data_IF_010950133251
#
_entry.id   IF_010950133251
#
_cell.length_a   1.000
_cell.length_b   1.000
_cell.length_c   1.000
_cell.angle_alpha   90.00
_cell.angle_beta   90.00
_cell.angle_gamma   90.00
#
_symmetry.space_group_name_H-M   'P 1'
#
loop_
_entity.id
_entity.type
_entity.pdbx_description
1 polymer ?
#
# COMPACT_ATOMS: atom_id res chain seq x y z
N UNK A 1 -4.49 27.32 -28.03
CA UNK A 1 -4.62 25.65 -28.30
C UNK A 1 -4.94 24.94 -26.77
N UNK A 2 -5.99 24.47 -26.34
CA UNK A 2 -6.02 24.18 -25.02
C UNK A 2 -5.63 22.38 -25.13
N UNK A 3 -4.36 22.16 -24.35
CA UNK A 3 -4.10 21.10 -24.39
C UNK A 3 -5.16 20.18 -23.27
N UNK A 4 -6.00 19.42 -23.62
CA UNK A 4 -7.26 18.57 -22.41
C UNK A 4 -5.94 17.79 -21.86
N UNK A 5 -5.46 18.11 -20.78
CA UNK A 5 -5.06 16.89 -19.72
C UNK A 5 -5.89 16.24 -19.35
N UNK A 6 -5.97 14.69 -20.18
CA UNK A 6 -6.73 14.22 -20.12
C UNK A 6 -6.36 13.57 -18.78
N UNK A 7 -7.30 13.78 -17.69
CA UNK A 7 -7.15 12.77 -15.93
C UNK A 7 -7.03 11.55 -16.35
N UNK A 8 -5.82 10.97 -16.37
CA UNK A 8 -5.53 9.89 -16.55
C UNK A 8 -5.82 8.82 -15.34
N UNK A 9 -6.80 7.65 -15.27
CA UNK A 9 -7.54 7.33 -13.84
C UNK A 9 -7.27 5.80 -14.53
N UNK A 10 -6.61 5.39 -13.60
CA UNK A 10 -6.18 3.39 -14.02
C UNK A 10 -7.23 3.24 -13.03
N UNK A 11 -7.11 1.79 -13.30
CA UNK A 11 -7.47 0.45 -12.25
C UNK A 11 -6.61 0.00 -11.66
N UNK A 12 -6.01 -0.41 -10.62
CA UNK A 12 -5.21 -1.19 -10.13
C UNK A 12 -5.54 -2.31 -9.40
N UNK A 13 -5.25 -3.63 -8.48
CA UNK A 13 -5.77 -4.37 -7.60
C UNK A 13 -4.92 -4.80 -6.62
N UNK A 14 -5.11 -4.98 -5.81
CA UNK A 14 -4.46 -5.40 -4.65
C UNK A 14 -5.15 -6.36 -4.08
N UNK A 15 -4.54 -8.32 -4.16
CA UNK A 15 -5.73 -9.22 -3.59
C UNK A 15 -5.05 -9.13 -2.19
N UNK A 16 -5.82 -9.68 -1.15
CA UNK A 16 -5.68 -9.80 0.10
C UNK A 16 -5.08 -12.24 0.04
N UNK A 17 -4.17 -12.44 0.71
CA UNK A 17 -4.38 -13.88 0.03
C UNK A 17 -3.26 -14.44 1.53
N UNK A 18 -4.13 -15.52 1.17
CA UNK A 18 -3.56 -16.73 2.40
C UNK A 18 -2.84 -17.60 1.22
N UNK A 19 -1.40 -17.94 0.94
CA UNK A 19 -0.88 -18.76 0.59
C UNK A 19 0.16 -20.01 1.31
N UNK A 20 -0.88 -20.79 1.85
CA UNK A 20 -0.15 -22.13 2.29
C UNK A 20 0.78 -22.98 1.64
N UNK A 21 1.53 -22.45 0.15
CA UNK A 21 2.35 -23.19 -0.55
C UNK A 21 3.52 -22.40 -0.26
N UNK A 22 3.60 -20.97 -0.07
CA UNK A 22 4.58 -19.70 0.75
C UNK A 22 5.66 -20.22 0.82
N UNK A 23 7.10 -20.09 0.41
CA UNK A 23 8.21 -20.59 0.71
C UNK A 23 8.54 -19.87 2.28
N UNK A 24 8.15 -18.79 1.99
CA UNK A 24 8.48 -18.38 3.59
C UNK A 24 7.09 -17.56 4.56
N UNK A 25 7.42 -17.64 5.94
CA UNK A 25 5.87 -17.44 6.82
C UNK A 25 5.51 -16.05 6.40
N UNK A 26 5.99 -15.46 6.20
CA UNK A 26 5.94 -13.61 5.69
C UNK A 26 4.94 -13.73 4.77
N UNK A 27 5.39 -14.72 3.69
CA UNK A 27 4.16 -15.23 2.48
C UNK A 27 3.20 -15.18 2.53
N UNK A 28 2.82 -16.27 3.50
CA UNK A 28 1.73 -16.73 3.98
C UNK A 28 0.25 -15.83 3.82
N UNK A 29 0.42 -14.87 4.97
CA UNK A 29 -0.18 -14.08 4.68
C UNK A 29 0.43 -12.39 3.94
N UNK A 30 -0.57 -11.90 2.93
CA UNK A 30 0.31 -10.97 1.84
C UNK A 30 -0.72 -10.26 1.47
N UNK A 31 -0.47 -8.92 1.26
CA UNK A 31 -0.88 -7.83 0.08
C UNK A 31 -0.32 -8.76 -1.38
N UNK A 32 -1.06 -8.86 -2.30
CA UNK A 32 -0.62 -9.25 -3.51
C UNK A 32 -1.16 -8.49 -4.72
N UNK A 33 -0.38 -7.74 -5.80
CA UNK A 33 1.43 -7.05 -5.36
C UNK A 33 1.05 -5.91 -4.10
N UNK A 34 2.46 -6.14 -2.94
CA UNK A 34 2.57 -5.77 -1.54
C UNK A 34 3.23 -3.76 -2.07
N UNK A 35 3.24 -3.80 -3.47
CA UNK A 35 4.11 -2.93 -3.13
C UNK A 35 2.93 -2.77 -4.74
N UNK A 36 2.88 -1.05 -4.78
CA UNK A 36 2.30 -0.37 -6.62
C UNK A 36 3.16 1.05 -6.22
N UNK A 37 3.38 1.41 -7.48
CA UNK A 37 3.91 3.10 -8.03
C UNK A 37 2.62 3.00 -8.70
N UNK A 38 1.89 4.46 -8.32
CA UNK A 38 0.37 4.63 -9.23
C UNK A 38 0.69 6.40 -9.40
N UNK A 39 -0.40 6.60 -10.12
CA UNK A 39 -0.37 8.51 -10.71
C UNK A 39 -1.71 8.81 -9.60
N UNK A 40 -1.36 10.41 -9.53
CA UNK A 40 -2.80 10.67 -8.70
C UNK A 40 -4.00 10.23 -9.10
N UNK A 41 -5.52 10.20 -8.74
CA UNK A 41 -6.42 9.79 -9.77
C UNK A 41 -7.24 8.60 -9.69
N UNK A 42 -5.65 7.64 -9.69
CA UNK A 42 -5.59 6.00 -9.74
C UNK A 42 -6.62 5.85 -8.77
N UNK A 43 -7.05 4.41 -8.83
CA UNK A 43 -8.15 3.60 -8.23
C UNK A 43 -7.46 2.39 -7.26
N UNK A 44 -7.39 1.65 -6.41
CA UNK A 44 -7.11 0.63 -6.04
C UNK A 44 -8.08 -0.48 -6.16
N UNK A 45 -8.46 -1.57 -6.34
CA UNK A 45 -9.34 -2.70 -5.98
C UNK A 45 -9.03 -3.72 -5.03
N UNK A 46 -9.18 -3.44 -3.74
CA UNK A 46 -8.56 -4.24 -2.92
C UNK A 46 -9.78 -5.52 -2.91
N UNK A 47 -8.92 -6.62 -3.31
CA UNK A 47 -10.04 -8.25 -3.48
C UNK A 47 -10.30 -9.03 -2.51
N UNK A 48 -9.47 -9.30 -1.57
CA UNK A 48 -10.16 -9.91 -0.31
C UNK A 48 -10.27 -11.78 -0.93
N UNK A 49 -9.37 -12.10 -1.99
CA UNK A 49 -9.39 -13.53 -2.45
C UNK A 49 -9.99 -15.04 -1.46
N UNK A 50 -8.99 -14.66 -0.38
CA UNK A 50 -8.91 -15.42 0.77
C UNK A 50 -8.94 -15.13 1.74
N UNK A 51 -9.65 -16.23 2.68
CA UNK A 51 -9.66 -15.82 4.02
C UNK A 51 -10.28 -14.53 4.16
N UNK A 52 -10.44 -13.81 5.37
CA UNK A 52 -10.95 -12.47 6.01
C UNK A 52 -9.89 -11.65 6.61
N UNK A 53 -9.65 -10.72 5.52
CA UNK A 53 -8.73 -9.75 5.83
C UNK A 53 -9.22 -7.98 5.90
N UNK A 54 -8.16 -7.21 6.02
CA UNK A 54 -8.30 -6.08 6.37
C UNK A 54 -7.71 -5.22 5.72
N UNK A 55 -8.11 -4.08 5.62
CA UNK A 55 -6.58 -3.19 4.83
C UNK A 55 -7.22 -1.59 5.55
N UNK A 56 -6.09 -1.64 6.42
CA UNK A 56 -6.15 -0.70 6.96
C UNK A 56 -5.06 0.53 7.20
N UNK A 57 -4.94 1.75 7.05
CA UNK A 57 -3.86 2.62 7.43
C UNK A 57 -3.17 2.74 8.41
N UNK A 58 -2.00 2.88 8.59
CA UNK A 58 -0.73 3.15 9.20
C UNK A 58 -0.61 4.25 9.76
N UNK A 59 -1.04 4.84 10.90
CA UNK A 59 -0.73 6.19 11.21
C UNK A 59 0.58 6.47 11.56
N UNK A 60 0.65 7.96 10.74
CA UNK A 60 2.32 8.22 10.64
C UNK A 60 3.19 7.49 9.24
N UNK A 61 2.17 6.75 8.42
CA UNK A 61 2.72 6.27 7.12
C UNK A 61 1.81 7.18 6.13
N UNK A 62 1.16 8.09 6.02
CA UNK A 62 0.29 9.07 5.16
C UNK A 62 0.24 10.34 4.63
N UNK A 63 0.08 10.77 3.35
CA UNK A 63 0.39 12.16 3.25
C UNK A 63 -0.21 13.14 4.03
N UNK A 64 0.10 14.41 4.62
CA UNK A 64 -0.54 15.50 5.41
C UNK A 64 -2.34 15.26 4.48
N UNK A 65 -3.10 15.43 5.20
CA UNK A 65 -4.62 15.80 4.24
C UNK A 65 -4.94 15.00 3.78
N UNK A 66 -4.38 13.75 3.60
CA UNK A 66 -5.24 12.44 2.96
C UNK A 66 -6.09 11.61 3.75
N UNK A 67 -7.06 11.02 3.36
CA UNK A 67 -7.75 10.32 3.84
C UNK A 67 -7.50 8.66 4.41
N UNK A 68 -7.86 8.64 6.02
CA UNK A 68 -7.39 7.34 6.40
C UNK A 68 -8.42 5.88 6.08
N UNK A 69 -7.58 4.93 5.48
CA UNK A 69 -8.66 4.01 5.19
C UNK A 69 -8.47 2.66 5.85
N UNK A 70 -10.00 2.38 6.15
CA UNK A 70 -10.31 1.00 6.89
C UNK A 70 -11.46 0.41 6.24
N UNK A 71 -10.48 -1.10 5.83
CA UNK A 71 -11.34 -1.69 4.96
C UNK A 71 -11.49 -3.30 5.94
N UNK A 72 -12.62 -3.45 5.89
CA UNK A 72 -12.99 -4.86 7.23
C UNK A 72 -14.84 -5.30 6.38
N UNK A 73 -14.45 -6.66 6.49
CA UNK A 73 -15.75 -7.14 6.25
C UNK A 73 -16.18 -7.12 4.51
N UNK A 74 -15.52 -6.85 3.73
CA UNK A 74 -15.73 -6.54 2.29
C UNK A 74 -15.10 -7.67 1.54
N UNK A 75 -15.73 -8.28 0.89
CA UNK A 75 -15.28 -8.91 -0.10
C UNK A 75 -14.36 -8.10 -1.62
N UNK A 76 -14.99 -7.09 -2.12
CA UNK A 76 -14.09 -5.94 -2.65
C UNK A 76 -14.61 -4.52 -2.10
N UNK A 77 -13.03 -3.81 -2.29
CA UNK A 77 -13.43 -1.95 -1.62
C UNK A 77 -12.57 -1.60 -2.97
N UNK A 78 -13.04 -0.54 -3.21
CA UNK A 78 -12.17 0.50 -4.32
C UNK A 78 -11.81 1.77 -3.61
N UNK A 79 -10.75 2.26 -3.51
CA UNK A 79 -10.39 3.03 -2.97
C UNK A 79 -8.85 4.46 -4.05
N UNK A 80 -9.23 5.54 -4.45
CA UNK A 80 -8.88 6.39 -5.06
C UNK A 80 -8.10 7.25 -4.75
N UNK A 81 -6.73 7.67 -5.06
CA UNK A 81 -5.77 7.98 -4.56
C UNK A 81 -5.51 9.30 -5.21
N UNK A 82 -5.73 10.81 -4.58
CA UNK A 82 -5.09 11.91 -5.74
C UNK A 82 -4.52 12.77 -4.80
N UNK A 83 -3.90 12.44 -3.76
CA UNK A 83 -2.55 13.09 -3.06
C UNK A 83 -1.37 12.48 -3.16
N UNK A 84 -0.18 12.82 -3.57
CA UNK A 84 1.18 12.20 -3.90
C UNK A 84 1.72 12.13 -2.58
N UNK A 85 2.32 10.98 -2.94
CA UNK A 85 3.35 10.53 -1.09
C UNK A 85 3.51 9.28 -1.13
N UNK A 86 3.79 8.81 0.04
CA UNK A 86 3.39 7.60 0.39
C UNK A 86 2.79 6.81 1.52
N UNK A 87 2.10 5.92 1.38
CA UNK A 87 0.91 5.14 2.08
C UNK A 87 1.20 4.11 2.11
N UNK A 88 1.21 3.83 3.82
CA UNK A 88 1.73 2.39 4.34
C UNK A 88 0.64 0.85 4.80
N UNK A 89 -0.12 0.47 4.24
CA UNK A 89 -1.42 -0.45 4.53
C UNK A 89 -0.60 -1.27 6.03
N UNK A 90 -1.53 -1.91 6.49
CA UNK A 90 -1.42 -3.14 7.49
C UNK A 90 -2.79 -3.78 7.59
N UNK A 91 -2.34 -5.41 7.43
CA UNK A 91 -3.71 -5.94 7.79
C UNK A 91 -3.71 -6.03 9.62
N UNK A 92 -4.99 -5.58 9.94
CA UNK A 92 -4.60 -5.83 11.78
C UNK A 92 -4.54 -7.60 11.92
N UNK A 93 -5.12 -8.17 11.39
CA UNK A 93 -5.31 -9.20 12.09
C UNK A 93 -3.81 -10.47 12.18
N UNK A 94 -3.27 -9.53 10.55
CA UNK A 94 -2.01 -10.50 9.88
C UNK A 94 -0.92 -9.95 9.65
N UNK A 95 -0.75 -7.91 10.71
CA UNK A 95 0.45 -7.59 10.41
C UNK A 95 1.62 -8.45 11.47
N UNK A 96 1.19 -9.02 12.31
CA UNK A 96 2.33 -9.71 13.49
C UNK A 96 3.32 -10.71 12.65
N UNK A 97 2.41 -11.11 11.51
CA UNK A 97 3.01 -11.91 10.41
C UNK A 97 3.91 -11.29 9.15
N UNK A 98 3.57 -10.31 9.13
CA UNK A 98 4.35 -9.66 7.60
C UNK A 98 3.58 -9.04 6.71
N UNK A 99 2.09 -8.84 7.43
CA UNK A 99 1.61 -8.78 6.29
C UNK A 99 1.01 -6.71 6.11
N UNK A 100 2.13 -6.58 5.10
CA UNK A 100 2.25 -4.82 5.09
C UNK A 100 2.24 -4.84 3.37
N UNK A 101 1.78 -3.48 2.84
CA UNK A 101 1.87 -2.84 2.12
C UNK A 101 2.69 -1.25 1.26
N UNK A 102 2.94 -1.24 0.65
CA UNK A 102 3.50 0.25 0.68
C UNK A 102 2.85 0.80 -1.31
N UNK A 103 2.14 1.84 -0.78
CA UNK A 103 1.51 2.47 -2.36
C UNK A 103 2.47 3.90 -2.42
N UNK A 104 3.12 4.08 -3.43
CA UNK A 104 3.26 5.78 -3.84
C UNK A 104 2.50 6.24 -5.03
N UNK A 105 1.92 7.33 -4.14
CA UNK A 105 0.92 8.13 -5.30
C UNK A 105 2.00 9.30 -6.19
N UNK A 106 2.24 9.48 -7.35
CA UNK A 106 2.49 10.17 -7.97
C UNK A 106 4.52 9.88 -7.67
N UNK A 107 4.63 11.41 -6.71
CA UNK A 107 5.81 11.38 -6.07
C UNK A 107 5.74 11.40 -4.45
N UNK A 108 6.91 10.32 -4.03
CA UNK A 108 7.12 10.43 -2.57
C UNK A 108 7.60 11.19 -1.52
N UNK A 109 7.66 12.69 -2.11
CA UNK A 109 8.23 13.55 -1.71
C UNK A 109 7.56 14.06 -0.07
N UNK A 110 6.72 13.98 -0.51
CA UNK A 110 5.28 14.98 0.02
C UNK A 110 5.61 13.92 1.92
N UNK A 111 6.14 13.04 2.29
CA UNK A 111 6.36 12.38 3.40
C UNK A 111 7.78 11.62 3.45
N UNK A 112 8.27 11.04 2.59
CA UNK A 112 9.40 10.16 2.91
C UNK A 112 10.64 10.31 3.54
N UNK A 113 10.25 11.84 4.38
CA UNK A 113 11.42 11.51 5.25
C UNK A 113 10.88 11.76 6.98
N UNK A 114 9.35 12.24 6.82
CA UNK A 114 8.24 11.72 8.04
C UNK A 114 7.49 10.59 8.35
N UNK A 115 8.18 9.70 7.62
CA UNK A 115 7.39 8.10 8.47
C UNK A 115 7.93 7.41 9.61
N UNK A 116 6.75 7.48 10.26
CA UNK A 116 7.16 6.71 11.35
C UNK A 116 6.60 5.22 11.71
N UNK A 117 7.39 4.85 12.08
CA UNK A 117 8.08 3.04 12.49
C UNK A 117 6.95 2.76 13.59
N UNK A 118 6.64 3.40 14.91
CA UNK A 118 6.68 3.56 15.64
C UNK A 118 5.11 2.57 16.27
N UNK A 119 4.57 2.50 15.27
CA UNK A 119 3.04 2.13 15.12
C UNK A 119 3.15 0.65 14.69
N UNK A 120 4.11 0.14 14.40
CA UNK A 120 4.56 -1.49 14.05
C UNK A 120 5.67 -2.21 14.40
N UNK A 121 5.22 -3.25 14.58
CA UNK A 121 6.32 -4.16 15.67
C UNK A 121 7.56 -3.99 14.18
N UNK A 122 8.91 -4.92 15.15
CA UNK A 122 10.17 -5.34 14.53
C UNK A 122 9.61 -6.03 12.75
N UNK A 123 8.79 -6.92 12.81
CA UNK A 123 9.23 -7.70 11.63
C UNK A 123 8.11 -6.32 10.27
N UNK A 124 7.64 -5.56 11.17
CA UNK A 124 6.67 -4.45 10.50
C UNK A 124 7.72 -3.70 9.94
N UNK A 125 8.40 -3.28 10.67
CA UNK A 125 9.98 -2.17 10.08
C UNK A 125 10.73 -2.91 9.15
N UNK A 126 10.75 -4.30 9.34
CA UNK A 126 11.64 -4.87 8.24
C UNK A 126 11.09 -4.84 6.91
N UNK A 127 10.17 -4.90 7.26
CA UNK A 127 9.48 -5.41 5.76
C UNK A 127 9.01 -3.82 4.94
N UNK A 128 8.99 -3.02 6.06
CA UNK A 128 8.78 -1.26 5.08
C UNK A 128 10.07 -1.03 4.95
N UNK A 129 11.35 -1.48 5.58
CA UNK A 129 12.89 -1.08 4.75
C UNK A 129 13.25 -1.67 3.70
N UNK A 130 12.39 -2.56 3.31
CA UNK A 130 12.50 -3.39 1.88
C UNK A 130 11.70 -3.16 0.91
N UNK A 131 10.58 -2.67 1.66
CA UNK A 131 9.83 -2.20 0.48
C UNK A 131 10.26 -0.65 -0.13
N UNK A 132 10.97 0.05 0.95
CA UNK A 132 11.26 1.86 0.62
C UNK A 132 12.59 1.63 0.44
N UNK A 133 13.26 0.39 0.24
CA UNK A 133 14.72 -0.10 -0.58
C UNK A 133 14.33 -0.25 -2.09
N UNK A 134 12.72 -0.75 -2.18
CA UNK A 134 12.85 -1.08 -3.75
C UNK A 134 12.21 0.18 -4.19
N UNK A 135 11.24 0.87 -3.58
CA UNK A 135 10.84 2.21 -4.26
C UNK A 135 12.36 3.34 -4.31
N UNK A 136 13.67 3.29 -3.74
CA UNK A 136 14.60 4.07 -3.81
C UNK A 136 15.07 3.50 -5.23
N UNK A 137 15.33 2.20 -5.25
CA UNK A 137 15.90 1.58 -6.30
C UNK A 137 14.87 1.74 -8.03
N UNK A 138 13.59 1.96 -7.64
CA UNK A 138 12.60 2.01 -8.67
C UNK A 138 12.81 3.97 -9.44
N UNK A 139 12.90 4.37 -8.34
CA UNK A 139 12.81 6.40 -8.42
C UNK A 139 14.70 6.57 -9.08
N UNK A 140 15.41 5.46 -8.85
CA UNK A 140 16.77 5.86 -9.07
C UNK A 140 17.12 5.40 -10.61
N UNK A 141 15.65 5.07 -11.45
CA UNK A 141 15.85 4.14 -13.11
C UNK A 141 14.85 5.44 -13.25
N UNK A 142 14.26 6.17 -13.38
CA UNK A 142 13.04 7.38 -13.69
C UNK A 142 14.13 8.39 -13.67
#
# INVERSE_FOLDING_TARGET
>A
MFTSNLVHAENHSIDQVIDLNALTPEEIYRFDPNYLWIEPGDTISFLNSTGNHTVTSINGMWPKGAPLVKIEHKSVANVTFDIPGIYGFKCKVHGRHGMYALIVVGSPDSNINDLEFSNIGKLGRKVFENLLERMRKEMAKR
#
